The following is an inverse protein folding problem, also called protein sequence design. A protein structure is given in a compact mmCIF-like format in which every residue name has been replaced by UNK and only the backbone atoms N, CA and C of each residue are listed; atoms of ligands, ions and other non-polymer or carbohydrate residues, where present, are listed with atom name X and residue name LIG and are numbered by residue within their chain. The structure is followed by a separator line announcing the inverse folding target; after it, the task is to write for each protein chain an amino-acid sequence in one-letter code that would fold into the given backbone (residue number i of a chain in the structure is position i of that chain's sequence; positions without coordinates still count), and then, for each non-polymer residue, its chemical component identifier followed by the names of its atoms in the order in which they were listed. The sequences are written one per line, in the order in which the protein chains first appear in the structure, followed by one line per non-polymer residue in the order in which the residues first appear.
data_IF_400878735336
#
_entry.id   IF_400878735336
#
_cell.length_a   1.000
_cell.length_b   1.000
_cell.length_c   1.000
_cell.angle_alpha   90.00
_cell.angle_beta   90.00
_cell.angle_gamma   90.00
#
_symmetry.space_group_name_H-M   'P 1'
#
loop_
_entity.id
_entity.type
_entity.pdbx_description
1 polymer ?
#
# COMPACT_ATOMS: atom_id res chain seq x y z
N UNK A 1 13.49 -61.36 11.30
CA UNK A 1 15.47 -61.57 12.22
C UNK A 1 16.00 -60.16 11.82
N UNK A 2 16.64 -59.91 13.31
CA UNK A 2 17.39 -58.65 13.47
C UNK A 2 17.68 -56.95 12.56
N UNK A 3 17.22 -55.99 12.57
CA UNK A 3 18.32 -55.18 13.70
C UNK A 3 19.51 -54.75 12.72
N UNK A 4 19.95 -53.34 12.76
CA UNK A 4 19.98 -52.21 13.53
C UNK A 4 21.09 -51.73 13.57
N UNK A 5 21.51 -49.79 13.75
CA UNK A 5 22.36 -49.50 13.70
C UNK A 5 22.46 -48.34 12.74
N UNK A 6 23.05 -46.96 13.08
CA UNK A 6 23.04 -46.68 13.95
C UNK A 6 23.60 -45.06 13.53
N UNK A 7 23.66 -44.03 14.18
CA UNK A 7 24.20 -42.10 13.50
C UNK A 7 26.03 -42.05 13.75
N UNK A 8 26.65 -41.49 13.13
CA UNK A 8 27.21 -40.27 13.47
C UNK A 8 28.10 -39.65 12.54
N UNK A 9 28.03 -38.14 13.00
CA UNK A 9 28.55 -36.70 12.36
C UNK A 9 30.22 -36.36 11.81
N UNK A 10 30.67 -35.75 10.96
CA UNK A 10 31.70 -34.93 11.78
C UNK A 10 32.52 -34.57 10.03
N UNK A 11 32.64 -33.89 9.11
CA UNK A 11 33.66 -32.43 9.50
C UNK A 11 35.20 -32.92 8.91
N UNK A 12 35.22 -32.06 7.34
CA UNK A 12 36.40 -31.86 6.96
C UNK A 12 37.13 -30.69 6.61
N UNK A 13 37.51 -29.92 7.39
CA UNK A 13 38.65 -28.61 7.04
C UNK A 13 39.60 -28.81 6.09
N UNK A 14 40.01 -27.54 5.49
CA UNK A 14 41.15 -27.34 4.40
C UNK A 14 41.18 -25.72 4.35
N UNK A 15 42.97 -25.73 5.17
CA UNK A 15 43.37 -24.29 5.67
C UNK A 15 43.76 -24.26 4.20
N UNK A 16 44.36 -23.03 4.10
CA UNK A 16 45.22 -22.59 3.24
C UNK A 16 45.63 -21.10 4.15
N UNK A 17 47.99 -21.45 3.70
CA UNK A 17 49.01 -21.07 4.51
C UNK A 17 49.42 -20.36 4.00
N UNK A 18 49.57 -18.84 4.42
CA UNK A 18 50.55 -18.08 3.83
C UNK A 18 51.82 -17.96 3.76
N UNK A 19 52.69 -17.55 2.85
CA UNK A 19 54.23 -17.32 2.97
C UNK A 19 54.54 -16.11 2.20
N UNK A 20 55.47 -15.43 3.41
CA UNK A 20 55.76 -13.74 2.64
C UNK A 20 57.12 -13.85 1.98
N UNK A 21 57.26 -12.10 1.14
CA UNK A 21 58.17 -11.78 0.86
C UNK A 21 58.69 -11.37 -0.41
N UNK A 22 59.33 -10.33 -0.97
CA UNK A 22 59.40 -9.16 -0.61
C UNK A 22 59.79 -7.97 -1.16
N UNK A 23 59.52 -6.64 -1.16
CA UNK A 23 59.70 -5.25 -1.55
C UNK A 23 60.54 -4.68 -3.04
N UNK A 24 59.62 -4.10 -3.58
CA UNK A 24 60.26 -2.72 -4.04
C UNK A 24 59.24 -1.87 -4.19
N UNK A 25 59.94 -0.40 -4.83
CA UNK A 25 59.16 0.87 -4.36
C UNK A 25 58.88 1.66 -6.11
N UNK A 26 57.83 2.58 -6.33
CA UNK A 26 57.47 3.19 -7.05
C UNK A 26 56.39 3.89 -7.18
N UNK A 27 56.19 5.44 -6.38
CA UNK A 27 55.57 6.17 -6.47
C UNK A 27 54.50 6.33 -8.29
N UNK A 28 53.43 6.73 -7.87
CA UNK A 28 52.60 7.73 -8.99
C UNK A 28 50.92 7.47 -8.85
N UNK A 29 50.44 8.76 -8.69
CA UNK A 29 48.98 9.30 -9.08
C UNK A 29 47.80 8.13 -8.82
N UNK A 30 46.83 8.68 -7.89
CA UNK A 30 44.92 8.17 -7.74
C UNK A 30 44.82 7.80 -9.25
N UNK A 31 44.42 6.62 -9.44
CA UNK A 31 42.92 6.40 -10.12
C UNK A 31 42.55 4.99 -10.37
N UNK A 32 41.41 4.31 -10.01
CA UNK A 32 40.25 3.81 -10.04
C UNK A 32 40.82 2.49 -9.11
N UNK A 33 39.66 1.90 -8.78
CA UNK A 33 38.95 0.58 -8.72
C UNK A 33 38.82 -0.06 -7.03
N UNK A 34 37.30 -0.86 -7.16
CA UNK A 34 37.05 -1.37 -6.00
C UNK A 34 37.99 -2.50 -5.82
N UNK A 35 37.48 -3.73 -4.82
CA UNK A 35 37.08 -5.08 -5.01
C UNK A 35 36.04 -4.92 -3.50
N UNK A 36 35.20 -6.02 -4.75
CA UNK A 36 33.89 -6.68 -3.76
C UNK A 36 34.32 -7.36 -2.91
N UNK A 37 33.45 -7.11 -1.97
CA UNK A 37 32.81 -8.39 -1.05
C UNK A 37 31.72 -9.12 -0.89
N UNK A 38 31.50 -10.00 -1.29
CA UNK A 38 30.39 -10.92 -1.15
C UNK A 38 29.34 -10.65 -0.23
N UNK A 39 28.00 -10.66 -0.45
CA UNK A 39 26.74 -11.39 0.18
C UNK A 39 26.41 -11.92 1.49
N UNK A 40 25.71 -11.20 1.95
CA UNK A 40 24.44 -11.43 2.93
C UNK A 40 23.23 -11.60 2.13
N UNK A 41 22.14 -12.04 2.62
CA UNK A 41 20.79 -12.06 2.31
C UNK A 41 20.70 -10.09 2.41
N UNK A 42 21.10 -9.33 1.32
CA UNK A 42 20.62 -8.09 1.54
C UNK A 42 19.23 -7.81 0.90
N UNK A 43 18.06 -7.52 1.97
CA UNK A 43 16.90 -6.66 1.24
C UNK A 43 17.62 -5.40 0.42
N UNK A 44 16.99 -5.79 -0.91
CA UNK A 44 17.60 -4.55 -2.13
C UNK A 44 17.29 -3.30 -1.68
N UNK A 45 18.14 -2.63 -1.02
CA UNK A 45 17.80 -0.85 -1.36
C UNK A 45 17.66 -0.23 -2.56
N UNK A 46 17.85 -1.15 -3.60
CA UNK A 46 16.96 -0.41 -4.87
C UNK A 46 15.98 -0.27 -4.80
N UNK A 47 15.04 -0.72 -4.72
CA UNK A 47 13.39 -0.64 -4.74
C UNK A 47 13.01 0.69 -3.79
N UNK A 48 13.58 1.02 -2.74
CA UNK A 48 13.20 2.12 -1.76
C UNK A 48 14.03 3.41 -2.77
N UNK A 49 14.94 3.17 -3.26
CA UNK A 49 15.88 4.45 -3.73
C UNK A 49 15.09 4.36 -5.15
N UNK A 50 14.55 3.59 -6.18
CA UNK A 50 14.07 3.74 -7.21
C UNK A 50 12.44 3.81 -7.12
N UNK A 51 11.47 3.95 -5.93
CA UNK A 51 10.85 4.42 -5.27
C UNK A 51 10.82 6.21 -5.43
N UNK A 52 11.68 6.29 -4.51
CA UNK A 52 11.73 8.08 -3.45
C UNK A 52 12.14 8.70 -5.22
N UNK A 53 13.00 8.15 -6.03
CA UNK A 53 13.74 8.65 -7.28
C UNK A 53 12.68 8.99 -8.52
N UNK A 54 11.22 8.20 -8.34
CA UNK A 54 10.19 8.04 -9.21
C UNK A 54 9.49 8.92 -8.75
N UNK A 55 9.35 9.48 -7.51
CA UNK A 55 8.00 10.29 -6.77
C UNK A 55 8.89 11.79 -6.74
N UNK A 56 9.98 12.03 -6.73
CA UNK A 56 10.23 13.14 -7.12
C UNK A 56 10.32 13.82 -8.38
N UNK A 57 10.50 12.96 -9.24
CA UNK A 57 10.39 13.07 -10.66
C UNK A 57 8.96 13.73 -10.79
N UNK A 58 8.25 13.01 -9.94
CA UNK A 58 6.62 13.00 -10.10
C UNK A 58 6.16 14.73 -9.71
N UNK A 59 6.97 14.65 -8.70
CA UNK A 59 6.64 15.90 -7.89
C UNK A 59 7.16 17.16 -8.63
N UNK A 60 8.35 17.07 -9.52
CA UNK A 60 8.95 17.77 -10.13
C UNK A 60 8.36 17.97 -11.58
N UNK A 61 7.29 17.15 -11.86
CA UNK A 61 6.28 17.52 -13.00
C UNK A 61 4.85 18.31 -12.42
N UNK A 62 4.73 18.15 -11.07
CA UNK A 62 3.54 18.86 -10.50
C UNK A 62 3.87 20.69 -10.52
N UNK A 63 5.50 20.53 -10.38
CA UNK A 63 5.75 22.11 -9.62
C UNK A 63 5.84 23.00 -11.17
N UNK A 64 5.57 22.76 -12.14
CA UNK A 64 5.30 23.09 -13.17
C UNK A 64 4.60 24.54 -13.26
N UNK A 65 5.47 26.07 -12.91
CA UNK A 65 5.66 26.60 -13.20
C UNK A 65 6.90 27.97 -12.57
N UNK A 66 7.52 28.81 -13.48
CA UNK A 66 8.67 29.20 -13.57
C UNK A 66 8.82 29.97 -12.60
N UNK A 67 9.60 29.81 -11.87
CA UNK A 67 10.60 30.31 -10.96
C UNK A 67 12.31 30.33 -11.24
N UNK A 68 12.50 31.18 -11.99
CA UNK A 68 14.22 31.13 -12.45
C UNK A 68 14.92 31.38 -10.74
N UNK A 69 15.58 30.07 -10.61
CA UNK A 69 16.62 30.00 -9.44
C UNK A 69 17.39 29.99 -10.02
N UNK A 70 18.53 31.08 -10.48
CA UNK A 70 19.89 31.03 -10.84
C UNK A 70 20.72 30.13 -9.50
N UNK A 71 20.68 28.81 -10.14
CA UNK A 71 22.02 27.79 -9.46
C UNK A 71 21.84 26.62 -10.31
N UNK A 72 23.31 27.07 -11.01
CA UNK A 72 23.75 25.75 -12.17
C UNK A 72 24.02 24.06 -11.62
N UNK A 73 22.30 23.85 -11.68
CA UNK A 73 22.12 22.24 -11.46
C UNK A 73 21.65 22.49 -13.17
N UNK A 74 22.33 21.36 -13.86
CA UNK A 74 21.76 21.38 -15.01
C UNK A 74 21.28 19.70 -14.82
N UNK A 75 19.63 19.75 -15.39
CA UNK A 75 19.10 18.66 -15.36
C UNK A 75 18.86 18.27 -16.92
N UNK A 76 19.42 16.85 -16.63
CA UNK A 76 19.12 16.36 -17.77
C UNK A 76 18.21 16.31 -19.04
N UNK A 77 18.10 16.69 -20.01
CA UNK A 77 17.49 16.73 -21.00
C UNK A 77 16.31 15.92 -21.30
N UNK A 78 15.07 16.04 -21.21
CA UNK A 78 14.09 14.70 -21.16
C UNK A 78 14.45 14.38 -22.73
N UNK A 79 15.25 13.11 -22.89
CA UNK A 79 15.24 12.52 -24.39
C UNK A 79 13.37 11.99 -24.95
N UNK A 80 13.64 11.97 -26.20
CA UNK A 80 12.35 12.29 -26.96
C UNK A 80 11.80 10.07 -26.77
N UNK A 81 13.07 9.59 -26.25
CA UNK A 81 12.46 8.00 -26.03
C UNK A 81 11.84 7.97 -24.58
N UNK A 82 11.74 9.11 -23.85
CA UNK A 82 11.15 8.57 -22.45
C UNK A 82 9.42 8.86 -22.64
N UNK A 83 8.91 9.80 -23.57
CA UNK A 83 8.10 9.73 -24.03
C UNK A 83 6.95 8.66 -24.86
N UNK A 84 7.98 7.67 -25.52
CA UNK A 84 6.80 6.98 -26.04
C UNK A 84 6.81 5.49 -25.15
N UNK A 85 7.81 5.64 -24.21
CA UNK A 85 7.66 4.67 -23.64
C UNK A 85 6.49 4.25 -22.20
N UNK A 86 6.12 6.04 -22.03
CA UNK A 86 4.59 6.44 -21.08
C UNK A 86 3.32 5.81 -21.94
N UNK A 87 3.22 5.72 -23.31
CA UNK A 87 2.04 5.91 -23.71
C UNK A 87 1.64 4.19 -23.98
N UNK A 88 2.90 3.37 -23.83
CA UNK A 88 2.45 1.87 -23.68
C UNK A 88 2.07 1.48 -22.25
N UNK A 89 2.31 2.10 -21.29
CA UNK A 89 1.80 1.88 -19.77
C UNK A 89 0.75 1.62 -19.81
N UNK A 90 -0.20 3.33 -20.28
CA UNK A 90 -1.79 3.23 -20.37
C UNK A 90 -2.56 2.35 -20.96
N UNK A 91 -1.66 1.88 -22.19
CA UNK A 91 -2.57 0.74 -22.88
C UNK A 91 -3.21 -0.20 -22.02
N UNK A 92 -2.19 -0.78 -21.80
CA UNK A 92 -3.06 -1.70 -20.53
C UNK A 92 -3.92 -1.84 -19.19
N UNK A 93 -3.76 -0.35 -18.73
CA UNK A 93 -5.53 0.18 -18.25
C UNK A 93 -6.46 0.06 -19.05
N UNK A 94 -6.18 1.04 -20.18
CA UNK A 94 -6.89 0.99 -21.15
C UNK A 94 -7.78 -0.24 -21.80
N UNK A 95 -6.92 -1.50 -21.73
CA UNK A 95 -7.27 -2.72 -22.22
C UNK A 95 -7.99 -3.19 -20.83
N UNK A 96 -8.02 -3.51 -19.29
CA UNK A 96 -8.06 -3.57 -18.79
C UNK A 96 -10.27 -3.39 -18.60
N UNK A 97 -9.98 -1.69 -18.57
CA UNK A 97 -11.09 -1.30 -19.09
C UNK A 97 -12.12 -1.43 -19.67
N UNK A 98 -11.35 -1.31 -21.41
CA UNK A 98 -12.58 -2.21 -22.11
C UNK A 98 -13.14 -3.40 -21.84
N UNK A 99 -11.88 -4.18 -21.41
CA UNK A 99 -12.67 -5.71 -21.07
C UNK A 99 -13.68 -5.81 -19.63
N UNK A 100 -13.01 -4.89 -18.57
CA UNK A 100 -14.61 -4.84 -17.58
C UNK A 100 -15.97 -4.04 -18.43
N UNK A 101 -16.30 -3.16 -19.55
CA UNK A 101 -16.89 -2.75 -19.79
C UNK A 101 -18.06 -3.77 -21.02
N UNK A 102 -16.93 -4.40 -21.74
CA UNK A 102 -16.93 -5.95 -22.29
C UNK A 102 -17.87 -6.86 -20.96
N UNK A 103 -17.12 -7.20 -20.31
CA UNK A 103 -17.87 -8.09 -19.41
C UNK A 103 -19.70 -7.58 -18.63
N UNK A 104 -19.57 -6.83 -18.34
CA UNK A 104 -20.48 -5.93 -17.89
C UNK A 104 -21.39 -5.65 -18.64
N UNK A 105 -21.51 -5.33 -19.97
CA UNK A 105 -21.98 -5.10 -20.85
C UNK A 105 -23.11 -6.48 -21.67
N UNK A 106 -22.01 -7.64 -21.49
CA UNK A 106 -22.58 -8.94 -22.05
C UNK A 106 -23.14 -10.05 -20.88
N UNK A 107 -22.75 -9.05 -19.65
CA UNK A 107 -23.44 -10.18 -18.71
C UNK A 107 -24.63 -8.86 -18.11
N UNK A 108 -25.56 -8.00 -18.79
CA UNK A 108 -26.16 -6.70 -18.41
C UNK A 108 -27.23 -7.40 -17.74
N UNK A 109 -27.93 -8.45 -18.16
CA UNK A 109 -29.21 -9.46 -17.68
C UNK A 109 -28.79 -10.59 -17.01
N UNK A 110 -27.74 -10.65 -16.59
CA UNK A 110 -27.07 -11.46 -15.18
C UNK A 110 -27.52 -10.87 -14.19
N UNK A 111 -27.46 -11.87 -12.96
CA UNK A 111 -27.57 -11.27 -11.69
C UNK A 111 -26.34 -11.80 -10.68
N UNK A 112 -25.06 -12.07 -11.43
CA UNK A 112 -23.77 -12.13 -10.96
C UNK A 112 -22.87 -11.62 -11.94
N UNK A 113 -22.75 -10.15 -12.15
CA UNK A 113 -22.34 -9.63 -12.73
C UNK A 113 -20.46 -9.62 -12.34
N UNK A 114 -20.77 -8.99 -11.13
CA UNK A 114 -19.94 -8.67 -10.11
C UNK A 114 -19.10 -9.80 -10.18
N UNK A 115 -19.58 -10.84 -9.92
CA UNK A 115 -18.29 -12.55 -9.59
C UNK A 115 -17.97 -12.58 -11.20
N UNK A 116 -18.59 -12.57 -12.60
CA UNK A 116 -17.93 -12.86 -13.56
C UNK A 116 -16.88 -11.70 -13.67
N UNK A 117 -17.35 -9.98 -13.33
CA UNK A 117 -16.29 -9.24 -13.93
C UNK A 117 -14.94 -9.48 -12.71
N UNK A 118 -14.65 -9.77 -11.76
CA UNK A 118 -13.86 -10.32 -10.89
C UNK A 118 -12.72 -11.63 -11.22
N UNK A 119 -13.57 -12.34 -11.47
CA UNK A 119 -12.87 -13.41 -12.11
C UNK A 119 -12.06 -13.13 -13.46
N UNK A 120 -12.77 -12.39 -13.90
CA UNK A 120 -12.36 -11.99 -15.63
C UNK A 120 -11.18 -11.03 -15.59
N UNK A 121 -11.44 -9.70 -14.10
CA UNK A 121 -10.41 -9.27 -13.92
C UNK A 121 -8.86 -9.86 -13.04
N UNK A 122 -9.44 -10.67 -12.43
CA UNK A 122 -8.18 -11.77 -11.27
C UNK A 122 -7.46 -12.50 -12.79
N UNK A 123 -8.01 -13.28 -13.73
CA UNK A 123 -7.29 -13.87 -14.84
C UNK A 123 -6.59 -12.70 -15.61
N UNK A 124 -6.96 -11.68 -15.78
CA UNK A 124 -6.24 -10.81 -16.57
C UNK A 124 -4.82 -9.96 -15.09
N UNK A 125 -5.27 -10.33 -14.79
CA UNK A 125 -4.22 -9.54 -13.74
C UNK A 125 -3.09 -10.01 -14.03
N UNK A 126 -3.40 -11.45 -13.05
CA UNK A 126 -2.47 -13.04 -13.20
C UNK A 126 -1.57 -13.48 -14.29
N UNK A 127 -2.62 -13.32 -15.94
CA UNK A 127 -1.72 -13.38 -16.87
C UNK A 127 -0.56 -12.21 -17.57
N UNK A 128 -1.02 -10.79 -16.68
CA UNK A 128 -0.46 -10.13 -16.75
C UNK A 128 1.34 -10.02 -15.65
N UNK A 129 0.91 -10.45 -14.99
CA UNK A 129 1.83 -11.37 -13.59
C UNK A 129 2.58 -11.88 -14.24
N UNK A 130 2.20 -13.31 -14.88
CA UNK A 130 3.28 -14.37 -15.39
C UNK A 130 3.52 -13.96 -17.09
N UNK A 131 3.11 -13.61 -17.60
CA UNK A 131 3.36 -13.48 -19.28
C UNK A 131 3.99 -12.06 -19.58
N UNK A 132 3.94 -11.30 -18.99
CA UNK A 132 5.12 -9.82 -19.12
C UNK A 132 6.37 -10.14 -19.24
N UNK A 133 7.14 -9.84 -20.06
CA UNK A 133 8.18 -9.78 -20.02
C UNK A 133 9.40 -8.88 -19.14
N UNK A 134 8.79 -7.54 -18.97
CA UNK A 134 9.34 -7.02 -18.04
C UNK A 134 8.40 -6.45 -16.64
N UNK A 135 9.38 -7.26 -15.94
CA UNK A 135 8.62 -7.43 -14.61
C UNK A 135 8.73 -5.71 -14.42
N UNK A 136 9.88 -4.94 -14.55
CA UNK A 136 9.71 -3.68 -13.87
C UNK A 136 8.92 -2.55 -14.48
N UNK A 137 8.92 -2.73 -15.56
CA UNK A 137 7.29 -1.95 -16.36
C UNK A 137 6.37 -2.58 -15.45
N UNK A 138 5.69 -3.89 -15.61
CA UNK A 138 4.68 -4.02 -14.58
C UNK A 138 4.49 -3.82 -13.07
N UNK A 139 5.59 -3.77 -12.52
CA UNK A 139 5.61 -2.87 -11.09
C UNK A 139 5.01 -1.73 -10.79
N UNK A 140 5.24 -1.50 -11.87
CA UNK A 140 4.81 0.80 -12.25
C UNK A 140 3.44 0.99 -12.49
N UNK A 141 2.88 -0.23 -13.15
CA UNK A 141 1.58 0.15 -13.18
C UNK A 141 0.22 -0.95 -12.53
N UNK A 142 1.34 -1.95 -11.93
CA UNK A 142 0.44 -2.29 -10.80
C UNK A 142 -0.96 -1.73 -10.21
N UNK A 143 -0.44 -0.37 -9.18
CA UNK A 143 -0.86 0.60 -8.81
C UNK A 143 -2.26 0.90 -9.33
N UNK A 144 -2.17 1.20 -10.64
CA UNK A 144 -3.37 1.85 -11.67
C UNK A 144 -4.59 0.96 -11.80
N UNK A 145 -3.62 -0.50 -12.14
CA UNK A 145 -4.28 -1.69 -12.05
C UNK A 145 -5.26 -2.10 -11.39
N UNK A 146 -5.04 -1.84 -10.17
CA UNK A 146 -5.61 -2.01 -9.17
C UNK A 146 -6.52 -1.26 -8.52
N UNK A 147 -6.66 -0.04 -8.62
CA UNK A 147 -7.35 1.03 -8.79
C UNK A 147 -9.00 0.81 -9.33
N UNK A 148 -8.54 0.31 -11.13
CA UNK A 148 -9.14 0.08 -11.94
C UNK A 148 -9.92 -1.31 -11.55
N UNK A 149 -9.45 -2.01 -11.04
CA UNK A 149 -10.20 -3.42 -10.95
C UNK A 149 -10.82 -3.54 -9.97
N UNK A 150 -10.61 -2.21 -8.37
CA UNK A 150 -11.39 -2.66 -7.54
C UNK A 150 -12.45 -1.45 -7.39
N UNK A 151 -12.06 -0.54 -8.37
CA UNK A 151 -13.64 0.52 -8.77
C UNK A 151 -14.66 -0.52 -9.84
N UNK A 152 -14.00 -0.77 -10.63
CA UNK A 152 -14.90 -2.22 -11.61
C UNK A 152 -15.54 -3.31 -11.30
N UNK A 153 -14.89 -3.97 -10.02
CA UNK A 153 -15.45 -5.02 -8.97
C UNK A 153 -16.57 -4.12 -8.23
N UNK A 154 -16.32 -3.23 -7.55
CA UNK A 154 -17.24 -2.60 -6.45
C UNK A 154 -18.64 -2.06 -7.45
N UNK A 155 -18.23 -1.75 -8.89
CA UNK A 155 -19.85 -1.05 -9.64
C UNK A 155 -20.05 -2.40 -9.81
N UNK A 156 -19.69 -3.48 -10.49
CA UNK A 156 -20.38 -4.86 -11.17
C UNK A 156 -21.22 -5.19 -9.23
N UNK A 157 -20.92 -5.16 -7.90
CA UNK A 157 -21.66 -5.52 -7.02
C UNK A 157 -22.86 -4.50 -7.04
N UNK A 158 -22.77 -3.40 -7.44
CA UNK A 158 -23.48 -2.54 -6.83
C UNK A 158 -24.64 -2.63 -8.13
N UNK A 159 -24.26 -3.04 -9.06
CA UNK A 159 -25.50 -3.48 -9.68
C UNK A 159 -26.04 -4.64 -9.40
N UNK A 160 -25.58 -5.82 -8.87
CA UNK A 160 -25.89 -6.67 -8.50
C UNK A 160 -26.94 -6.70 -7.32
N UNK A 161 -26.30 -5.54 -6.26
CA UNK A 161 -27.42 -5.36 -5.22
C UNK A 161 -28.25 -4.39 -5.78
N UNK A 162 -28.56 -3.77 -6.90
CA UNK A 162 -29.36 -3.11 -7.32
C UNK A 162 -29.42 -1.12 -6.28
N UNK A 163 -28.20 -1.32 -6.61
CA UNK A 163 -28.00 0.10 -5.46
C UNK A 163 -27.56 1.39 -6.59
N UNK A 164 -27.26 0.45 -7.98
CA UNK A 164 -27.18 1.09 -8.94
C UNK A 164 -28.33 0.63 -10.28
N UNK A 165 -28.91 1.61 -10.35
CA UNK A 165 -30.12 1.09 -11.22
C UNK A 165 -30.18 0.45 -12.83
N UNK A 166 -29.18 0.78 -13.55
CA UNK A 166 -28.58 0.16 -14.40
C UNK A 166 -27.09 0.04 -15.01
N UNK A 167 -26.73 -0.23 -15.66
CA UNK A 167 -25.64 -0.54 -16.16
C UNK A 167 -25.29 1.44 -16.59
N UNK A 168 -23.70 1.71 -16.38
CA UNK A 168 -23.96 2.80 -16.52
C UNK A 168 -23.45 3.21 -18.04
N UNK A 169 -23.16 4.44 -19.09
CA UNK A 169 -22.67 4.41 -20.44
C UNK A 169 -21.54 4.34 -20.35
N UNK A 170 -20.93 4.21 -21.55
CA UNK A 170 -19.23 4.01 -22.14
C UNK A 170 -18.33 5.46 -21.16
N UNK A 171 -19.16 6.58 -20.91
CA UNK A 171 -18.15 7.48 -20.86
C UNK A 171 -18.82 7.60 -19.65
N UNK A 172 -19.91 7.38 -18.66
CA UNK A 172 -19.65 7.58 -17.26
C UNK A 172 -19.24 6.65 -16.85
N UNK A 173 -18.95 4.91 -17.37
CA UNK A 173 -17.70 4.09 -16.70
C UNK A 173 -16.08 4.41 -17.04
N UNK A 174 -16.36 5.17 -17.64
CA UNK A 174 -14.84 5.32 -18.27
C UNK A 174 -14.37 6.58 -17.83
N UNK A 175 -15.17 7.97 -17.43
CA UNK A 175 -15.16 8.82 -16.54
C UNK A 175 -15.16 8.58 -15.05
N UNK A 176 -15.29 6.89 -14.55
CA UNK A 176 -15.37 7.06 -12.88
C UNK A 176 -13.51 6.08 -12.69
N UNK A 177 -13.67 5.23 -13.84
CA UNK A 177 -12.61 4.84 -13.85
C UNK A 177 -11.05 5.43 -14.02
N UNK A 178 -11.38 6.40 -15.09
CA UNK A 178 -10.41 7.71 -14.88
C UNK A 178 -10.03 8.72 -14.29
N UNK A 179 -10.90 8.97 -13.10
CA UNK A 179 -11.03 10.04 -12.41
C UNK A 179 -9.54 10.78 -11.69
N UNK A 180 -9.39 11.65 -12.38
CA UNK A 180 -8.46 12.63 -12.30
C UNK A 180 -7.70 12.07 -11.18
N UNK A 181 -8.56 12.82 -10.06
CA UNK A 181 -8.06 12.58 -8.69
C UNK A 181 -7.66 11.27 -7.97
N UNK A 182 -8.03 10.19 -8.88
CA UNK A 182 -7.85 9.34 -8.26
C UNK A 182 -7.01 7.18 -9.10
N UNK A 183 -6.80 8.20 -10.37
CA UNK A 183 -6.54 7.18 -11.26
C UNK A 183 -5.06 6.82 -10.72
N UNK A 184 -3.86 7.35 -10.65
CA UNK A 184 -2.72 7.01 -10.42
C UNK A 184 -2.38 6.30 -9.50
N UNK A 185 -2.76 7.27 -8.27
CA UNK A 185 -2.17 6.96 -6.77
C UNK A 185 -3.65 7.16 -5.27
N UNK A 186 -5.00 6.91 -6.20
CA UNK A 186 -5.54 7.65 -5.36
C UNK A 186 -6.48 6.30 -4.22
N UNK A 187 -7.12 6.97 -3.36
CA UNK A 187 -7.87 6.39 -2.44
C UNK A 187 -8.97 5.85 -4.08
N UNK A 188 -9.62 4.23 -3.30
CA UNK A 188 -10.56 4.05 -3.83
C UNK A 188 -11.78 4.86 -3.65
N UNK A 189 -13.19 5.10 -4.11
CA UNK A 189 -14.16 5.50 -4.15
C UNK A 189 -15.30 5.03 -5.14
N UNK A 190 -16.55 5.25 -4.62
CA UNK A 190 -17.75 4.13 -4.73
C UNK A 190 -18.12 5.37 -5.80
N UNK A 191 -18.95 4.41 -6.81
CA UNK A 191 -19.51 4.84 -8.12
C UNK A 191 -20.36 6.42 -8.03
N UNK A 192 -21.13 6.11 -7.02
CA UNK A 192 -22.21 6.91 -6.08
C UNK A 192 -21.40 8.30 -5.86
N UNK A 193 -20.18 8.41 -4.68
CA UNK A 193 -19.70 9.61 -4.40
C UNK A 193 -18.61 9.99 -5.67
N UNK A 194 -18.66 9.12 -6.71
CA UNK A 194 -17.81 9.49 -8.27
C UNK A 194 -18.78 10.99 -8.67
N UNK A 195 -20.28 10.57 -8.82
CA UNK A 195 -21.24 11.04 -9.11
C UNK A 195 -21.41 12.48 -8.43
N UNK A 196 -21.96 12.33 -7.25
CA UNK A 196 -21.33 13.50 -6.49
C UNK A 196 -20.15 14.24 -6.30
N UNK A 197 -19.29 14.07 -7.00
CA UNK A 197 -17.93 14.72 -6.96
C UNK A 197 -18.01 15.81 -8.28
N UNK A 198 -18.57 14.66 -9.62
CA UNK A 198 -18.88 15.31 -10.69
C UNK A 198 -20.13 16.66 -10.86
N UNK A 199 -20.65 16.31 -10.09
CA UNK A 199 -21.90 17.07 -9.63
C UNK A 199 -21.08 18.29 -9.35
N UNK A 200 -20.17 18.10 -8.78
CA UNK A 200 -19.36 19.64 -8.21
C UNK A 200 -19.68 20.71 -6.71
N UNK A 201 -19.06 20.88 -5.98
CA UNK A 201 -19.64 21.72 -4.52
C UNK A 201 -19.33 23.00 -4.82
N UNK A 202 -19.75 23.98 -3.99
CA UNK A 202 -18.98 25.52 -4.00
C UNK A 202 -17.91 25.09 -3.05
N UNK A 203 -16.33 25.62 -3.57
CA UNK A 203 -15.27 25.56 -3.22
C UNK A 203 -15.23 26.64 -1.51
N UNK A 204 -15.17 25.92 -0.56
CA UNK A 204 -15.05 26.42 1.09
C UNK A 204 -13.78 26.99 1.99
N UNK A 205 -13.51 27.22 2.84
CA UNK A 205 -12.80 27.42 3.67
C UNK A 205 -12.21 26.10 3.96
N UNK A 206 -12.99 25.38 4.62
CA UNK A 206 -13.22 23.67 5.19
C UNK A 206 -12.42 23.23 3.92
N UNK A 207 -12.77 23.27 2.84
CA UNK A 207 -11.93 22.46 1.48
C UNK A 207 -10.88 22.79 1.51
N UNK A 208 -10.53 24.08 2.07
CA UNK A 208 -9.28 24.81 1.50
C UNK A 208 -8.02 24.19 2.72
N UNK A 209 -8.80 24.34 4.15
CA UNK A 209 -8.20 23.80 5.04
C UNK A 209 -7.97 22.35 5.18
N UNK A 210 -8.52 21.76 4.35
CA UNK A 210 -7.89 19.98 4.55
C UNK A 210 -7.34 19.80 3.64
N UNK A 211 -7.14 20.50 2.27
CA UNK A 211 -6.37 19.97 1.55
C UNK A 211 -5.01 20.77 1.77
N UNK A 212 -4.62 21.95 2.60
CA UNK A 212 -3.69 22.61 2.91
C UNK A 212 -2.83 21.27 3.61
N UNK A 213 -3.89 21.26 4.49
CA UNK A 213 -3.16 20.20 5.95
C UNK A 213 -2.85 18.89 5.28
N UNK A 214 -3.85 18.17 4.29
CA UNK A 214 -3.30 16.62 4.00
C UNK A 214 -1.79 17.24 2.85
N UNK A 215 -1.57 17.97 2.43
CA UNK A 215 -0.55 18.54 1.79
C UNK A 215 0.76 18.93 2.85
N UNK A 216 0.57 19.38 3.56
CA UNK A 216 1.51 19.49 4.85
C UNK A 216 2.04 18.50 5.75
N UNK A 217 0.86 17.61 5.65
CA UNK A 217 1.42 16.26 6.33
C UNK A 217 1.83 15.47 5.32
N UNK A 218 1.89 15.38 4.16
CA UNK A 218 2.53 14.74 2.92
C UNK A 218 3.80 15.09 3.01
N UNK A 219 3.95 16.49 2.74
CA UNK A 219 5.10 16.79 3.19
C UNK A 219 6.07 16.43 4.44
N UNK A 220 5.78 16.31 5.16
CA UNK A 220 6.30 16.39 6.63
C UNK A 220 6.60 14.61 6.64
N UNK A 221 5.80 13.86 5.76
CA UNK A 221 5.82 12.62 5.87
C UNK A 221 6.85 12.15 4.97
N UNK A 222 6.84 12.83 3.97
CA UNK A 222 8.25 12.93 2.63
C UNK A 222 9.92 13.10 3.14
N UNK A 223 9.25 14.13 4.13
CA UNK A 223 10.73 14.66 4.78
C UNK A 223 11.20 13.34 5.72
N UNK A 224 10.32 12.96 6.94
CA UNK A 224 10.47 11.70 7.52
C UNK A 224 10.98 10.68 7.15
N UNK A 225 10.45 10.46 6.02
CA UNK A 225 10.74 8.55 5.43
C UNK A 225 12.48 9.15 4.48
N UNK A 226 12.45 10.40 3.36
CA UNK A 226 14.17 10.42 3.22
C UNK A 226 14.73 10.84 3.91
N UNK A 227 14.55 11.84 4.57
CA UNK A 227 15.62 12.67 5.40
C UNK A 227 15.90 12.29 6.87
N UNK A 228 15.04 12.15 8.01
CA UNK A 228 15.15 11.53 8.96
C UNK A 228 15.35 9.76 9.14
N UNK A 229 14.47 8.80 8.52
CA UNK A 229 14.33 7.58 8.85
C UNK A 229 15.76 7.02 8.98
N UNK A 230 16.17 7.52 7.58
CA UNK A 230 17.62 6.60 7.47
C UNK A 230 19.19 7.30 8.19
N UNK A 231 18.73 8.08 9.05
CA UNK A 231 20.02 8.81 10.22
C UNK A 231 19.33 8.81 11.48
N UNK A 232 18.10 8.46 11.89
CA UNK A 232 17.26 8.37 13.41
C UNK A 232 18.10 7.62 14.50
N UNK A 233 19.30 6.52 13.97
CA UNK A 233 19.76 5.61 14.69
C UNK A 233 21.69 6.55 14.30
N UNK A 234 21.89 6.25 13.05
CA UNK A 234 23.29 6.84 13.00
C UNK A 234 23.79 7.56 14.04
N UNK A 235 23.16 9.08 14.03
CA UNK A 235 23.45 10.20 14.84
C UNK A 235 22.87 10.39 16.40
N UNK A 236 22.02 9.33 16.56
CA UNK A 236 21.45 9.66 18.01
C UNK A 236 21.62 8.48 19.49
N UNK A 237 22.14 7.39 18.68
CA UNK A 237 22.44 6.64 19.60
C UNK A 237 23.62 5.67 19.03
N UNK A 238 25.32 5.70 19.84
CA UNK A 238 26.42 5.23 19.62
C UNK A 238 26.70 4.01 20.53
N UNK A 239 26.02 3.17 19.90
CA UNK A 239 26.08 1.60 20.60
C UNK A 239 27.23 1.03 19.76
N UNK A 240 28.61 1.57 20.66
CA UNK A 240 29.49 0.40 20.41
C UNK A 240 29.27 -1.14 21.49
N UNK A 241 29.44 -2.35 20.94
CA UNK A 241 29.23 -3.44 21.38
C UNK A 241 28.49 -4.18 20.56
N UNK A 242 26.74 -4.21 20.45
CA UNK A 242 25.74 -5.24 20.03
C UNK A 242 25.40 -4.88 18.87
N UNK A 243 25.76 -6.50 18.34
CA UNK A 243 25.81 -7.07 16.91
C UNK A 243 24.03 -6.90 16.59
N UNK A 244 23.60 -7.94 17.27
CA UNK A 244 21.82 -8.08 17.10
C UNK A 244 21.08 -6.87 17.51
N UNK A 245 21.80 -5.70 18.77
CA UNK A 245 20.69 -4.65 18.64
C UNK A 245 20.93 -3.85 17.26
N UNK A 246 22.00 -2.99 16.82
CA UNK A 246 22.21 -2.59 15.79
C UNK A 246 21.80 -3.35 14.55
N UNK A 247 21.54 -4.44 14.12
CA UNK A 247 20.65 -4.85 13.37
C UNK A 247 18.93 -4.84 13.35
N UNK A 248 18.52 -5.01 14.47
CA UNK A 248 17.23 -4.57 15.09
C UNK A 248 16.96 -3.16 14.69
N UNK A 249 17.82 -2.29 14.85
CA UNK A 249 18.15 -0.78 14.90
C UNK A 249 17.82 -0.55 13.00
N UNK A 250 18.36 -1.08 12.95
CA UNK A 250 18.55 -0.64 11.16
C UNK A 250 17.34 -1.71 10.62
N UNK A 251 16.77 -2.13 10.86
CA UNK A 251 15.68 -3.00 10.82
C UNK A 251 14.21 -2.05 10.77
N UNK A 252 14.34 -1.17 12.14
CA UNK A 252 13.23 -0.35 12.49
C UNK A 252 13.54 0.79 11.57
N UNK A 253 14.49 1.38 11.33
CA UNK A 253 14.95 2.68 10.88
C UNK A 253 13.97 2.40 8.89
N UNK A 254 14.49 0.82 8.75
CA UNK A 254 14.17 0.78 7.06
C UNK A 254 12.29 0.75 7.40
N UNK A 255 11.93 0.16 8.43
CA UNK A 255 10.88 0.08 8.50
C UNK A 255 9.72 1.58 8.84
N UNK A 256 10.33 2.50 9.36
CA UNK A 256 9.96 3.41 9.76
C UNK A 256 10.00 4.61 8.31
N UNK A 257 11.49 4.42 7.16
CA UNK A 257 11.31 5.08 6.37
C UNK A 257 10.27 4.33 5.20
N UNK A 258 10.03 3.03 5.34
CA UNK A 258 8.78 2.41 4.70
C UNK A 258 7.52 3.06 4.68
N UNK A 259 7.21 3.15 6.32
CA UNK A 259 6.00 3.19 6.74
C UNK A 259 5.43 4.93 6.39
N UNK A 260 6.26 5.88 6.94
CA UNK A 260 6.68 7.43 6.37
C UNK A 260 6.40 7.19 4.97
N UNK A 261 7.05 6.51 4.02
CA UNK A 261 6.79 6.93 2.36
C UNK A 261 5.12 6.52 1.73
N UNK A 262 4.16 5.57 2.50
CA UNK A 262 3.66 5.10 2.37
C UNK A 262 2.20 5.86 3.05
N UNK A 263 2.61 6.23 4.43
CA UNK A 263 2.04 7.74 4.63
C UNK A 263 2.00 9.02 3.52
N UNK A 264 3.11 9.29 3.23
CA UNK A 264 3.41 10.05 2.25
C UNK A 264 1.81 10.00 1.13
N UNK A 265 1.96 8.75 0.56
CA UNK A 265 1.30 8.72 -0.89
C UNK A 265 -0.21 8.35 0.04
N UNK A 266 -0.76 8.44 0.89
CA UNK A 266 -1.83 8.11 1.45
C UNK A 266 -2.06 9.76 1.48
N UNK A 267 -1.49 11.08 2.10
CA UNK A 267 -2.04 11.47 2.70
C UNK A 267 -1.69 12.66 1.02
N UNK A 268 -1.08 12.45 0.12
CA UNK A 268 -1.00 12.95 -1.48
C UNK A 268 -2.06 12.43 -1.99
N UNK A 269 -2.53 11.56 -2.13
CA UNK A 269 -3.59 10.91 -2.82
C UNK A 269 -4.89 11.40 -2.27
N UNK A 270 -4.91 11.55 -0.53
CA UNK A 270 -6.30 12.73 -0.04
C UNK A 270 -6.32 14.08 -0.43
N UNK A 271 -4.98 14.63 -0.72
CA UNK A 271 -4.72 15.96 -1.20
C UNK A 271 -5.76 15.57 -2.80
N UNK A 272 -5.10 14.56 -3.76
CA UNK A 272 -5.35 14.92 -4.80
C UNK A 272 -7.19 14.51 -5.30
N UNK A 273 -7.17 13.54 -4.13
CA UNK A 273 -8.88 13.55 -4.17
C UNK A 273 -10.49 14.51 -3.73
N UNK A 274 -9.31 15.40 -3.08
CA UNK A 274 -10.07 16.35 -2.74
C UNK A 274 -10.33 17.65 -3.21
N UNK A 275 -8.86 17.60 -3.88
CA UNK A 275 -8.79 18.87 -4.96
C UNK A 275 -9.72 18.25 -6.29
N UNK A 276 -9.81 17.09 -6.56
CA UNK A 276 -10.83 16.82 -7.70
C UNK A 276 -12.73 16.69 -7.13
N UNK A 277 -12.90 17.40 -6.47
CA UNK A 277 -13.70 17.53 -5.41
C UNK A 277 -14.58 15.89 -5.07
N UNK A 278 -13.95 14.69 -4.89
CA UNK A 278 -13.79 14.17 -3.80
C UNK A 278 -13.53 14.18 -2.57
N UNK A 279 -14.13 13.17 -1.75
CA UNK A 279 -14.35 12.79 -0.24
C UNK A 279 -15.14 13.83 1.06
N UNK A 280 -16.55 14.06 0.83
CA UNK A 280 -16.68 14.79 1.30
C UNK A 280 -18.46 13.97 1.78
N UNK A 281 -18.58 14.17 2.83
CA UNK A 281 -19.83 13.81 3.74
C UNK A 281 -20.42 15.09 3.80
N UNK A 282 -22.15 14.77 3.61
CA UNK A 282 -22.82 16.07 3.44
C UNK A 282 -24.02 15.19 3.99
N UNK A 283 -24.31 15.77 5.93
CA UNK A 283 -25.50 15.49 6.59
C UNK A 283 -26.78 16.50 6.53
N UNK A 284 -27.79 17.18 6.57
CA UNK A 284 -28.62 17.54 7.07
C UNK A 284 -27.93 19.00 6.70
N UNK A 285 -27.48 19.55 5.28
CA UNK A 285 -27.13 20.65 4.73
C UNK A 285 -25.24 20.87 5.86
N UNK A 286 -24.97 20.06 6.46
CA UNK A 286 -23.07 20.17 7.25
C UNK A 286 -22.51 19.61 5.79
N UNK A 287 -21.71 20.08 5.41
CA UNK A 287 -20.69 19.58 4.26
C UNK A 287 -19.56 19.40 5.23
N UNK A 288 -18.98 18.25 5.71
CA UNK A 288 -17.51 17.71 6.14
C UNK A 288 -16.68 16.90 4.60
N UNK A 289 -15.40 17.70 4.88
CA UNK A 289 -14.26 16.96 3.64
C UNK A 289 -13.48 16.21 4.78
N UNK A 290 -13.77 14.87 4.53
CA UNK A 290 -13.40 13.90 5.92
C UNK A 290 -12.95 12.76 5.51
N UNK A 291 -12.54 13.02 3.78
CA UNK A 291 -11.90 11.64 3.11
C UNK A 291 -10.69 11.61 3.92
N UNK A 292 -10.28 10.07 4.58
CA UNK A 292 -9.00 10.01 5.33
C UNK A 292 -8.44 8.40 4.63
N UNK A 293 -7.41 8.77 4.36
CA UNK A 293 -6.81 7.47 3.40
C UNK A 293 -6.03 6.79 4.63
N UNK A 294 -5.01 7.19 5.20
CA UNK A 294 -4.30 6.31 6.33
C UNK A 294 -4.24 7.06 7.78
N UNK A 295 -4.68 6.48 8.88
CA UNK A 295 -4.31 6.87 10.13
C UNK A 295 -3.08 6.15 11.21
N UNK A 296 -1.56 7.10 11.01
CA UNK A 296 -0.61 6.68 11.09
C UNK A 296 -0.40 6.50 12.72
N UNK A 297 -1.02 7.07 13.46
CA UNK A 297 -1.19 7.22 15.09
C UNK A 297 -1.61 5.81 15.22
N UNK A 298 -2.83 5.28 14.71
CA UNK A 298 -3.69 3.95 14.85
C UNK A 298 -2.06 2.54 14.42
N UNK A 299 -1.55 2.99 13.62
CA UNK A 299 -0.59 1.89 12.83
C UNK A 299 0.91 2.15 13.91
N UNK A 300 0.99 3.35 14.14
CA UNK A 300 2.45 3.58 15.12
C UNK A 300 1.78 2.85 16.58
N UNK A 301 0.98 3.20 16.72
CA UNK A 301 0.74 3.13 18.54
C UNK A 301 -0.63 2.27 18.52
N UNK A 302 -1.01 1.43 17.83
CA UNK A 302 -1.79 0.14 17.82
C UNK A 302 -2.18 -0.36 19.02
N UNK A 303 -3.76 -0.40 19.24
CA UNK A 303 -4.38 -1.41 20.41
C UNK A 303 -4.18 -2.43 19.94
N UNK A 304 -4.23 -2.78 18.86
CA UNK A 304 -4.52 -4.35 18.73
C UNK A 304 -4.03 -4.43 16.44
N UNK A 305 -3.53 -5.74 16.48
CA UNK A 305 -3.27 -5.95 15.18
C UNK A 305 -3.90 -5.81 13.69
N UNK A 306 -4.98 -6.08 14.43
CA UNK A 306 -6.71 -5.96 13.36
C UNK A 306 -6.40 -4.07 13.32
N UNK A 307 -6.34 -3.17 14.44
CA UNK A 307 -6.14 -1.74 14.07
C UNK A 307 -5.67 -1.01 13.21
N UNK A 308 -3.79 -2.22 13.20
CA UNK A 308 -3.03 -1.98 11.88
C UNK A 308 -3.20 -1.88 10.86
N UNK A 309 -3.51 -2.96 10.36
CA UNK A 309 -4.26 -3.50 8.98
C UNK A 309 -5.63 -2.74 8.88
N UNK A 310 -6.63 -2.48 9.11
CA UNK A 310 -7.68 -1.45 9.09
C UNK A 310 -7.25 -0.36 8.57
N UNK A 311 -6.11 0.29 9.37
CA UNK A 311 -6.09 1.99 9.24
C UNK A 311 -4.94 2.33 8.94
N UNK A 312 -3.89 1.06 8.04
CA UNK A 312 -3.11 1.35 6.78
C UNK A 312 -3.37 2.25 5.71
N UNK A 313 -4.42 1.02 5.27
CA UNK A 313 -5.18 1.96 3.80
C UNK A 313 -6.80 1.71 4.03
N UNK A 314 -7.66 2.63 4.60
CA UNK A 314 -9.14 2.51 5.15
C UNK A 314 -9.56 2.22 3.59
N UNK A 315 -9.07 3.02 2.52
CA UNK A 315 -10.38 2.57 1.69
C UNK A 315 -10.39 1.45 0.75
N UNK A 316 -9.15 0.84 0.69
CA UNK A 316 -8.84 -0.68 0.58
C UNK A 316 -9.32 -1.82 1.49
N UNK A 317 -9.20 -1.06 2.60
CA UNK A 317 -9.76 -2.00 4.16
C UNK A 317 -11.54 -2.12 4.07
N UNK A 318 -11.65 -0.84 3.56
CA UNK A 318 -13.56 -0.74 3.20
C UNK A 318 -13.70 -1.25 2.26
N UNK A 319 -13.08 -1.83 1.11
CA UNK A 319 -13.41 -2.11 -0.44
C UNK A 319 -13.43 -3.73 0.37
N UNK A 320 -12.32 -4.58 0.71
CA UNK A 320 -12.47 -5.62 1.17
C UNK A 320 -13.36 -6.07 2.13
N UNK A 321 -13.95 -5.60 2.68
CA UNK A 321 -14.47 -5.27 3.86
C UNK A 321 -15.84 -5.93 3.18
N UNK A 322 -16.77 -4.57 2.28
CA UNK A 322 -17.63 -4.78 1.28
C UNK A 322 -17.94 -5.46 0.68
N UNK A 323 -17.37 -6.00 -0.58
CA UNK A 323 -17.24 -7.13 -1.00
C UNK A 323 -16.43 -7.85 -1.55
N UNK A 324 -15.28 -8.46 -0.72
CA UNK A 324 -15.12 -9.64 -0.16
C UNK A 324 -15.34 -10.05 1.13
N UNK A 325 -15.43 -9.49 2.50
CA UNK A 325 -15.84 -10.23 3.04
C UNK A 325 -17.18 -10.89 3.61
N UNK A 326 -17.58 -9.45 3.80
CA UNK A 326 -19.12 -9.59 3.55
C UNK A 326 -19.76 -10.27 2.98
N UNK A 327 -19.55 -11.04 1.59
CA UNK A 327 -19.90 -11.94 0.26
C UNK A 327 -19.40 -13.01 0.81
N UNK A 328 -17.85 -13.15 1.65
CA UNK A 328 -17.56 -14.72 1.78
C UNK A 328 -18.09 -14.92 3.41
N UNK A 329 -18.08 -13.86 3.60
CA UNK A 329 -18.91 -14.76 5.36
C UNK A 329 -19.80 -15.92 5.12
N UNK A 330 -21.29 -15.89 4.16
CA UNK A 330 -21.30 -17.08 4.11
C UNK A 330 -20.97 -18.57 3.58
N UNK A 331 -19.53 -18.62 3.86
CA UNK A 331 -18.66 -19.86 4.24
C UNK A 331 -18.10 -20.09 5.46
N UNK A 332 -18.32 -18.76 6.52
CA UNK A 332 -17.66 -18.90 7.58
C UNK A 332 -16.98 -17.99 7.96
N UNK A 333 -16.71 -17.88 9.44
CA UNK A 333 -15.72 -16.52 9.48
C UNK A 333 -14.56 -16.61 9.10
N UNK A 334 -13.86 -18.01 9.96
CA UNK A 334 -12.37 -18.51 8.94
C UNK A 334 -12.32 -18.18 7.82
N UNK A 335 -12.83 -18.95 6.99
CA UNK A 335 -12.91 -18.64 5.06
C UNK A 335 -13.28 -16.96 4.94
N UNK A 336 -13.81 -16.94 5.48
CA UNK A 336 -14.31 -15.25 5.12
C UNK A 336 -12.84 -13.87 5.38
N UNK A 337 -12.28 -14.41 6.44
CA UNK A 337 -10.95 -13.89 6.72
C UNK A 337 -9.83 -14.53 5.54
N UNK A 338 -9.43 -15.36 5.62
CA UNK A 338 -8.59 -16.21 4.85
C UNK A 338 -9.07 -15.74 3.56
N UNK A 339 -10.01 -15.87 2.89
CA UNK A 339 -10.80 -15.24 1.68
C UNK A 339 -10.10 -14.01 1.30
N UNK A 340 -10.20 -12.76 2.27
CA UNK A 340 -9.99 -11.65 2.08
C UNK A 340 -8.57 -11.17 2.00
N UNK A 341 -7.93 -12.23 3.24
CA UNK A 341 -6.51 -11.58 2.87
C UNK A 341 -5.62 -12.28 1.44
N UNK A 342 -6.16 -13.15 0.87
CA UNK A 342 -5.90 -14.22 -0.07
C UNK A 342 -6.41 -12.77 -1.62
N UNK A 343 -7.46 -12.54 -1.39
CA UNK A 343 -7.72 -11.28 -2.77
C UNK A 343 -7.05 -10.34 -2.40
N UNK A 344 -6.85 -9.59 -1.37
CA UNK A 344 -5.25 -8.60 -0.93
C UNK A 344 -4.31 -8.90 -1.06
N UNK A 345 -3.86 -10.55 -1.32
CA UNK A 345 -2.57 -10.79 -1.69
C UNK A 345 -2.19 -10.85 -3.29
N UNK A 346 -3.58 -11.03 -3.83
CA UNK A 346 -3.97 -11.47 -5.11
C UNK A 346 -3.99 -10.00 -5.95
N UNK A 347 -4.19 -9.18 -5.56
CA UNK A 347 -4.40 -7.72 -5.75
C UNK A 347 -3.06 -7.16 -5.93
N UNK A 348 -2.41 -7.60 -4.67
CA UNK A 348 -0.97 -6.93 -5.05
C UNK A 348 0.50 -8.24 -5.66
N UNK A 349 -0.68 -9.05 -6.18
CA UNK A 349 0.90 -9.36 -7.64
C UNK A 349 1.13 -10.90 -6.54
N UNK A 350 1.95 -11.77 -7.19
CA UNK A 350 2.61 -12.82 -6.93
C UNK A 350 3.95 -13.00 -6.39
N UNK A 351 3.77 -11.82 -5.44
CA UNK A 351 5.04 -11.59 -4.51
C UNK A 351 4.95 -12.28 -3.46
N UNK A 352 5.98 -13.56 -3.36
CA UNK A 352 6.06 -13.99 -2.27
C UNK A 352 6.12 -13.23 -0.92
N UNK A 353 6.79 -12.16 -0.85
CA UNK A 353 6.69 -11.36 0.20
C UNK A 353 5.92 -10.96 0.91
N UNK A 354 5.20 -10.18 -0.02
CA UNK A 354 3.97 -9.49 0.92
C UNK A 354 2.57 -10.78 0.82
N UNK A 355 2.46 -11.83 0.22
CA UNK A 355 1.51 -12.82 -0.12
C UNK A 355 2.21 -13.49 1.61
N UNK A 356 3.29 -13.99 1.87
CA UNK A 356 3.81 -14.07 3.20
C UNK A 356 3.03 -13.35 4.47
N UNK A 357 3.51 -11.93 4.13
CA UNK A 357 3.63 -10.49 5.13
C UNK A 357 1.76 -11.00 5.22
N UNK A 358 0.64 -10.68 4.19
CA UNK A 358 -0.44 -10.77 4.31
C UNK A 358 -1.32 -11.75 4.70
N UNK A 359 -0.77 -13.33 4.48
CA UNK A 359 -1.28 -14.76 4.69
C UNK A 359 -0.77 -14.51 6.39
N UNK A 360 0.61 -13.79 7.05
CA UNK A 360 0.75 -14.18 8.36
C UNK A 360 -0.29 -13.08 9.36
N UNK A 361 -0.40 -12.09 8.82
CA UNK A 361 -1.15 -10.93 9.10
C UNK A 361 -2.75 -11.46 9.37
N UNK A 362 -3.00 -12.05 8.73
CA UNK A 362 -4.30 -12.99 8.55
C UNK A 362 -4.25 -14.03 9.78
N UNK A 363 -3.65 -14.74 9.78
CA UNK A 363 -3.52 -15.42 10.82
C UNK A 363 -2.75 -14.89 12.12
N UNK A 364 -2.24 -14.19 12.37
CA UNK A 364 -2.01 -13.05 13.55
C UNK A 364 -2.88 -12.60 14.34
N UNK A 365 -3.93 -11.66 13.12
CA UNK A 365 -5.42 -10.76 13.60
C UNK A 365 -6.21 -11.88 13.81
N UNK A 366 -6.22 -13.49 13.50
CA UNK A 366 -7.72 -14.26 13.55
C UNK A 366 -7.05 -14.29 14.98
N UNK A 367 -5.33 -15.21 15.67
CA UNK A 367 -5.45 -16.16 16.70
C UNK A 367 -5.58 -14.59 18.06
N UNK A 368 -4.95 -13.22 17.56
CA UNK A 368 -5.48 -12.41 18.57
C UNK A 368 -6.88 -11.99 19.17
N UNK A 369 -7.88 -12.11 18.21
CA UNK A 369 -8.94 -11.78 18.13
C UNK A 369 -9.59 -12.88 18.74
N UNK A 370 -9.03 -14.19 19.01
CA UNK A 370 -9.86 -15.85 19.69
C UNK A 370 -9.04 -15.21 20.77
N UNK A 371 -7.62 -14.93 20.75
CA UNK A 371 -7.48 -14.75 22.56
C UNK A 371 -7.87 -13.91 23.39
N UNK A 372 -8.19 -12.19 22.74
CA UNK A 372 -9.04 -11.24 23.38
C UNK A 372 -10.31 -11.59 23.51
N UNK A 373 -10.78 -12.18 22.76
CA UNK A 373 -12.39 -12.78 23.01
C UNK A 373 -12.45 -13.50 24.32
N UNK A 374 -11.79 -14.44 24.80
CA UNK A 374 -11.33 -15.68 25.43
C UNK A 374 -11.25 -14.50 26.36
N UNK A 375 -10.06 -13.90 26.87
CA UNK A 375 -9.40 -13.02 28.06
C UNK A 375 -10.84 -12.10 28.21
N UNK A 376 -11.26 -11.24 27.28
CA UNK A 376 -12.86 -10.43 27.52
C UNK A 376 -14.02 -10.86 28.38
N UNK A 377 -13.75 -12.44 28.24
CA UNK A 377 -15.07 -13.29 28.79
C UNK A 377 -14.72 -13.44 29.85
N UNK A 378 -13.44 -14.10 30.38
CA UNK A 378 -12.58 -14.51 31.59
C UNK A 378 -12.54 -13.55 32.28
N UNK A 379 -12.06 -12.15 32.10
CA UNK A 379 -11.83 -11.15 32.88
C UNK A 379 -12.95 -10.06 33.13
N UNK A 380 -14.34 -10.51 32.20
CA UNK A 380 -15.16 -9.47 31.89
C UNK A 380 -14.70 -7.88 31.46
N UNK A 381 -13.69 -7.92 31.02
CA UNK A 381 -12.84 -6.51 30.94
C UNK A 381 -12.86 -6.13 29.36
N UNK A 382 -12.83 -4.95 28.82
CA UNK A 382 -12.71 -4.15 27.60
C UNK A 382 -11.40 -4.13 26.94
N UNK A 383 -10.83 -5.32 26.50
CA UNK A 383 -9.69 -5.60 26.25
C UNK A 383 -9.78 -6.29 24.69
N UNK A 384 -11.38 -6.33 24.13
CA UNK A 384 -11.75 -6.75 22.99
C UNK A 384 -10.78 -6.03 21.68
N UNK A 385 -10.40 -6.38 20.51
CA UNK A 385 -9.46 -5.78 19.46
C UNK A 385 -9.73 -4.36 18.94
N UNK A 386 -11.23 -4.36 18.40
CA UNK A 386 -12.08 -3.04 19.09
C UNK A 386 -12.54 -2.43 20.16
N UNK A 387 -12.07 -1.11 20.01
CA UNK A 387 -13.10 -0.53 21.55
C UNK A 387 -14.21 -0.45 21.55
N UNK A 388 -14.53 -1.13 23.20
CA UNK A 388 -15.86 -1.40 23.33
C UNK A 388 -16.88 0.33 23.29
N UNK A 389 -18.11 -0.14 22.72
CA UNK A 389 -19.28 0.25 22.56
C UNK A 389 -19.50 1.02 23.79
N UNK A 390 -20.22 2.42 24.08
CA UNK A 390 -20.85 2.69 25.46
C UNK A 390 -21.06 1.59 26.14
N UNK A 391 -22.32 0.68 26.06
CA UNK A 391 -23.71 0.33 26.36
C UNK A 391 -23.10 -1.54 26.37
N UNK A 392 -21.36 -1.59 26.63
CA UNK A 392 -20.56 -2.93 26.87
C UNK A 392 -21.02 -2.89 27.89
N UNK A 393 -21.43 -4.85 28.14
CA UNK A 393 -21.66 -5.53 29.41
C UNK A 393 -20.48 -5.91 30.31
N UNK A 394 -19.28 -5.79 29.81
CA UNK A 394 -18.42 -5.94 30.54
C UNK A 394 -18.18 -4.97 31.58
N UNK A 395 -17.49 -5.54 32.86
CA UNK A 395 -17.75 -5.37 34.75
C UNK A 395 -16.63 -4.04 34.69
N UNK A 396 -15.31 -4.38 34.32
CA UNK A 396 -14.42 -3.54 33.68
C UNK A 396 -14.14 -2.98 32.84
N UNK A 397 -14.89 -1.63 32.95
CA UNK A 397 -15.23 -0.40 31.51
C UNK A 397 -13.47 0.37 31.51
N UNK A 398 -13.27 0.42 30.19
CA UNK A 398 -12.21 1.56 30.02
C UNK A 398 -12.80 2.87 30.36
N UNK A 399 -13.42 3.36 31.17
CA UNK A 399 -13.96 4.89 31.30
C UNK A 399 -13.15 5.79 30.41
N UNK A 400 -13.48 6.76 29.70
CA UNK A 400 -12.47 7.48 29.30
C UNK A 400 -13.17 8.86 29.90
N UNK A 401 -12.11 9.50 30.82
CA UNK A 401 -12.53 10.87 31.45
C UNK A 401 -12.58 11.82 30.59
N UNK A 402 -13.94 12.39 29.59
CA UNK A 402 -13.74 13.86 28.65
C UNK A 402 -12.76 14.98 29.26
N UNK A 403 -11.59 15.21 29.82
CA UNK A 403 -10.82 16.24 29.41
C UNK A 403 -12.40 17.80 28.70
N UNK A 404 -12.79 17.90 29.52
CA UNK A 404 -13.60 19.14 29.18
C UNK A 404 -12.84 20.21 28.94
#
# INVERSE_FOLDING_TARGET
AACGGGCQEEVATVAAVCVPGPQDHGFLSASSICPSICVGPQWPPSAARNFSSSYCRAVSCLLSNRALTRSGCFLPSASPAASFGGWLHMVWVVLLSLLCYLVLFLCRHSSHRGVFLSVTILIYLLMGEMHMVDTVTWHKMRGAQMIVAMKAVSLGFDLDRGEVGAVPSPVEFMGYLYFVGTIVFGPWISFHSYLQAVQGRPLSRRWLKKVARSLALALLCLVLSTCVGPYLFPYFIPLDGDRLLRKWLRAYESAVSFHFSNYFVGFLSEATATLAGAGFTEEKDHLEWDLTVSRPLNVELPRSMVEVVTSWNLPMSYWLNNYVFKNALRLGTFSAVLVTYAASALLHGFSFHLAAVLLSLAFITYVEHVLRKRLAQILSACILSKRCLPDCSHRHRLVRVHHG
#
